data_IF_299151797040
#
_entry.id   IF_299151797040
#
_cell.length_a   1.000
_cell.length_b   1.000
_cell.length_c   1.000
_cell.angle_alpha   90.00
_cell.angle_beta   90.00
_cell.angle_gamma   90.00
#
_symmetry.space_group_name_H-M   'P 1'
#
loop_
_entity.id
_entity.type
_entity.pdbx_description
1 polymer ?
#
# COMPACT_ATOMS: atom_id res chain seq x y z
N UNK A 1 11.08 -9.89 8.60
CA UNK A 1 11.07 -11.27 7.73
C UNK A 1 12.55 -12.06 8.18
N UNK A 2 12.99 -13.32 8.68
CA UNK A 2 14.01 -13.50 8.34
C UNK A 2 13.68 -14.90 7.91
N UNK A 3 14.60 -15.10 6.69
CA UNK A 3 14.46 -16.26 5.85
C UNK A 3 16.36 -16.84 5.91
N UNK A 4 15.71 -18.30 6.11
CA UNK A 4 16.98 -19.17 6.05
C UNK A 4 17.37 -19.98 5.06
N UNK A 5 19.16 -19.67 4.77
CA UNK A 5 19.27 -20.18 3.75
C UNK A 5 20.86 -20.69 4.02
N UNK A 6 20.74 -21.74 3.00
CA UNK A 6 22.19 -22.42 3.09
C UNK A 6 23.50 -21.80 2.56
N UNK A 7 24.23 -21.82 3.67
CA UNK A 7 25.80 -21.22 3.56
C UNK A 7 26.02 -21.15 2.27
N UNK A 8 26.55 -19.83 1.72
CA UNK A 8 26.88 -19.99 0.14
C UNK A 8 26.04 -19.93 -1.42
N UNK A 9 24.53 -19.83 -0.46
CA UNK A 9 23.44 -19.11 -1.31
C UNK A 9 22.87 -17.98 -1.31
N UNK A 10 23.30 -17.54 0.10
CA UNK A 10 22.83 -16.34 0.92
C UNK A 10 23.04 -14.98 -0.24
N UNK A 11 24.13 -15.01 -1.07
CA UNK A 11 24.19 -13.75 -1.79
C UNK A 11 23.22 -13.85 -3.22
N UNK A 12 22.93 -14.83 -3.11
CA UNK A 12 21.54 -14.89 -4.26
C UNK A 12 20.35 -14.70 -3.46
N UNK A 13 19.71 -15.35 -2.69
CA UNK A 13 18.89 -14.94 -1.60
C UNK A 13 18.73 -13.75 -1.32
N UNK A 14 20.04 -12.62 -0.82
CA UNK A 14 20.05 -11.68 -0.61
C UNK A 14 19.47 -10.70 -1.58
N UNK A 15 20.39 -10.84 -2.84
CA UNK A 15 19.66 -9.69 -3.96
C UNK A 15 17.98 -10.25 -4.63
N UNK A 16 17.82 -11.16 -4.48
CA UNK A 16 16.03 -11.90 -4.50
C UNK A 16 15.09 -11.41 -3.50
N UNK A 17 15.72 -10.77 -2.39
CA UNK A 17 14.85 -10.40 -1.34
C UNK A 17 15.07 -8.49 -1.40
N UNK A 18 16.28 -8.19 -1.92
CA UNK A 18 16.43 -6.39 -2.27
C UNK A 18 15.45 -6.02 -3.43
N UNK A 19 15.85 -6.87 -4.44
CA UNK A 19 14.62 -6.61 -5.53
C UNK A 19 13.37 -7.08 -5.16
N UNK A 20 12.38 -8.11 -4.40
CA UNK A 20 11.57 -8.15 -4.01
C UNK A 20 10.61 -6.81 -3.05
N UNK A 21 11.62 -6.45 -2.32
CA UNK A 21 11.06 -5.48 -1.59
C UNK A 21 10.91 -3.84 -2.07
N UNK A 22 11.89 -3.90 -3.36
CA UNK A 22 11.92 -2.39 -3.86
C UNK A 22 10.74 -2.51 -4.82
N UNK A 23 10.18 -3.75 -5.39
CA UNK A 23 9.08 -3.83 -6.51
C UNK A 23 7.75 -3.90 -5.47
N UNK A 24 7.71 -4.38 -4.05
CA UNK A 24 6.54 -4.35 -3.45
C UNK A 24 6.44 -3.05 -3.61
N UNK A 25 7.74 -1.91 -3.02
CA UNK A 25 7.25 -0.60 -2.33
C UNK A 25 6.29 -0.12 -3.86
N UNK A 26 6.95 0.05 -5.24
CA UNK A 26 6.39 0.81 -6.19
C UNK A 26 4.68 0.03 -5.91
N UNK A 27 4.11 -1.24 -6.22
CA UNK A 27 3.18 -2.29 -6.41
C UNK A 27 2.12 -1.32 -4.94
N UNK A 28 2.73 -0.97 -4.39
CA UNK A 28 2.08 -0.35 -3.09
C UNK A 28 1.61 1.25 -3.29
N UNK A 29 2.27 1.74 -4.55
CA UNK A 29 2.32 2.70 -5.30
C UNK A 29 3.28 3.91 -4.90
N UNK A 30 4.48 3.77 -4.38
CA UNK A 30 5.61 4.52 -3.92
C UNK A 30 6.37 5.12 -5.08
N UNK A 31 6.10 6.23 -5.40
CA UNK A 31 6.70 6.62 -6.74
C UNK A 31 8.72 6.25 -6.59
N UNK A 32 8.90 5.56 -8.21
CA UNK A 32 10.57 5.27 -8.29
C UNK A 32 11.57 6.42 -7.78
N UNK A 33 11.04 7.46 -8.20
CA UNK A 33 12.37 8.38 -7.74
C UNK A 33 12.45 9.03 -6.81
N UNK A 34 11.26 8.84 -5.67
CA UNK A 34 11.39 8.62 -3.96
C UNK A 34 11.81 7.73 -3.75
N UNK A 35 12.59 6.86 -4.22
CA UNK A 35 13.43 5.53 -3.22
C UNK A 35 14.64 5.04 -3.94
N UNK A 36 15.69 5.44 -3.08
CA UNK A 36 16.79 4.87 -3.57
C UNK A 36 17.57 3.77 -2.47
N UNK A 37 18.43 2.90 -3.03
CA UNK A 37 19.46 1.69 -2.48
C UNK A 37 20.75 2.32 -1.87
N UNK A 38 20.57 2.35 -0.61
CA UNK A 38 22.08 3.10 0.56
C UNK A 38 22.40 1.56 0.97
N UNK A 39 23.70 1.39 0.18
CA UNK A 39 24.65 0.35 0.72
C UNK A 39 25.73 0.58 1.63
N UNK A 40 25.33 -0.14 2.64
CA UNK A 40 26.05 0.41 4.11
C UNK A 40 28.04 -0.04 4.02
N UNK A 41 28.73 1.39 3.90
CA UNK A 41 30.07 1.12 4.06
C UNK A 41 30.58 0.57 5.08
N UNK A 42 31.98 0.49 5.21
CA UNK A 42 32.62 -0.50 6.40
C UNK A 42 32.55 -0.23 7.70
N UNK A 43 32.10 0.99 7.95
CA UNK A 43 31.92 2.10 9.17
C UNK A 43 30.01 1.76 9.65
N UNK A 44 29.25 1.21 8.73
CA UNK A 44 28.20 0.98 8.77
C UNK A 44 28.11 -0.09 9.29
N UNK A 45 28.30 -1.13 8.49
CA UNK A 45 28.13 -2.37 8.40
C UNK A 45 27.85 -3.05 10.51
N UNK A 46 26.89 -3.45 10.71
CA UNK A 46 27.28 -4.43 12.09
C UNK A 46 28.05 -5.47 11.76
N UNK A 47 28.62 -5.54 12.95
CA UNK A 47 30.08 -6.74 12.89
C UNK A 47 29.36 -8.03 12.34
N UNK A 48 28.26 -8.51 12.29
CA UNK A 48 27.41 -9.59 12.16
C UNK A 48 27.44 -9.82 10.67
N UNK A 49 26.89 -8.52 10.01
CA UNK A 49 26.12 -8.25 9.00
C UNK A 49 27.23 -8.83 7.65
N UNK A 50 27.24 -9.84 6.71
CA UNK A 50 28.05 -9.68 5.74
C UNK A 50 28.14 -8.49 4.27
N UNK A 51 26.65 -8.34 4.59
CA UNK A 51 26.16 -7.26 3.64
C UNK A 51 24.49 -6.21 3.90
N UNK A 52 24.28 -5.31 4.15
CA UNK A 52 23.66 -4.91 4.17
C UNK A 52 23.13 -3.59 3.34
N UNK A 53 22.11 -3.19 2.80
CA UNK A 53 21.25 -2.36 2.28
C UNK A 53 19.90 -1.84 2.81
N UNK A 54 20.02 -0.50 3.11
CA UNK A 54 18.91 0.37 3.16
C UNK A 54 17.90 0.40 2.13
N UNK A 55 16.90 0.79 1.93
CA UNK A 55 15.95 1.22 0.98
C UNK A 55 15.66 2.35 1.80
N UNK A 56 15.99 3.39 1.36
CA UNK A 56 15.47 4.94 1.69
C UNK A 56 14.47 5.46 0.61
N UNK A 57 13.52 6.39 1.48
CA UNK A 57 12.75 7.66 1.15
C UNK A 57 12.89 8.21 1.28
N UNK A 58 13.14 9.42 0.31
CA UNK A 58 12.90 11.16 0.35
C UNK A 58 11.62 11.87 0.79
N UNK A 59 12.07 12.13 2.19
CA UNK A 59 10.90 12.46 2.73
C UNK A 59 11.12 14.19 2.67
N UNK A 60 9.98 15.20 3.25
CA UNK A 60 10.59 16.58 2.62
C UNK A 60 11.58 17.21 3.43
N UNK A 61 12.05 16.49 4.88
CA UNK A 61 13.20 16.85 4.89
C UNK A 61 14.62 15.85 4.87
N UNK A 62 14.19 15.04 3.75
CA UNK A 62 15.84 14.57 3.20
C UNK A 62 15.80 13.22 3.46
N UNK A 63 16.70 12.52 2.66
CA UNK A 63 16.43 10.97 2.34
C UNK A 63 16.73 10.39 4.20
N UNK A 64 15.76 9.46 4.12
CA UNK A 64 16.21 8.32 5.65
C UNK A 64 15.16 6.94 5.06
N UNK A 65 16.32 6.10 5.88
CA UNK A 65 15.72 4.71 6.22
C UNK A 65 14.45 4.27 6.14
N UNK A 66 13.78 3.35 4.95
CA UNK A 66 12.42 2.85 4.92
C UNK A 66 12.29 1.61 5.83
N UNK A 67 13.40 0.88 5.11
CA UNK A 67 13.78 -0.87 5.24
C UNK A 67 14.87 -1.06 4.94
N UNK A 68 15.45 -2.07 6.03
CA UNK A 68 16.92 -2.67 5.76
C UNK A 68 16.99 -3.68 4.94
N UNK A 69 17.47 -4.38 4.36
CA UNK A 69 17.95 -5.66 4.26
C UNK A 69 19.26 -6.23 4.39
N UNK A 70 19.34 -7.52 4.91
CA UNK A 70 20.95 -7.92 5.70
C UNK A 70 20.82 -8.97 5.58
N UNK A 71 22.00 -9.78 5.03
CA UNK A 71 22.35 -11.00 5.41
C UNK A 71 23.31 -10.97 6.62
N UNK A 72 23.00 -11.49 7.45
CA UNK A 72 23.24 -11.49 8.86
C UNK A 72 24.28 -12.85 9.21
N UNK A 73 24.54 -13.88 8.16
CA UNK A 73 25.08 -14.86 8.74
C UNK A 73 24.80 -15.80 9.11
N UNK A 74 25.09 -16.84 9.93
CA UNK A 74 24.85 -17.49 11.10
C UNK A 74 24.56 -16.60 12.69
N UNK A 75 24.97 -15.61 12.24
CA UNK A 75 25.59 -14.99 13.97
C UNK A 75 24.25 -15.36 14.48
N UNK A 76 22.82 -14.90 14.52
CA UNK A 76 21.53 -14.87 15.79
C UNK A 76 21.60 -16.52 16.16
N UNK A 77 21.36 -17.12 15.00
CA UNK A 77 21.52 -19.04 15.09
C UNK A 77 22.68 -19.50 16.46
N UNK A 78 23.84 -18.79 16.08
CA UNK A 78 25.10 -19.17 16.72
C UNK A 78 24.70 -18.94 17.67
N UNK A 79 24.90 -17.65 18.29
CA UNK A 79 24.47 -17.05 19.16
C UNK A 79 23.35 -17.73 20.40
N UNK A 80 22.03 -18.15 19.73
CA UNK A 80 21.10 -18.69 20.33
C UNK A 80 21.26 -19.90 20.78
N UNK A 81 22.22 -20.85 19.77
CA UNK A 81 22.39 -22.27 20.49
C UNK A 81 23.29 -22.42 21.62
N UNK A 82 24.49 -21.48 21.48
CA UNK A 82 25.31 -20.93 22.24
C UNK A 82 24.96 -20.66 23.93
N UNK A 83 24.15 -20.13 23.70
CA UNK A 83 23.60 -19.62 24.91
C UNK A 83 22.10 -20.57 25.87
N UNK A 84 21.58 -21.24 24.71
CA UNK A 84 20.28 -22.19 25.05
C UNK A 84 20.63 -23.63 25.26
N UNK A 85 21.77 -24.25 24.78
CA UNK A 85 21.83 -24.90 24.58
C UNK A 85 21.36 -25.78 23.67
N UNK A 86 20.69 -25.55 23.05
CA UNK A 86 19.63 -26.30 21.84
C UNK A 86 20.16 -25.97 20.04
N UNK A 87 20.20 -27.27 19.78
CA UNK A 87 20.65 -27.40 18.39
C UNK A 87 19.90 -27.05 17.47
N UNK A 88 20.18 -25.76 16.47
CA UNK A 88 19.59 -24.37 16.19
C UNK A 88 20.10 -25.73 13.99
N UNK A 89 20.40 -26.72 14.14
CA UNK A 89 21.34 -27.34 12.97
C UNK A 89 20.22 -27.59 11.79
N UNK A 90 20.09 -27.03 11.18
CA UNK A 90 19.37 -28.04 9.81
C UNK A 90 19.81 -29.06 9.27
N UNK A 91 18.79 -30.21 8.73
CA UNK A 91 19.85 -31.67 8.23
C UNK A 91 18.96 -31.82 6.76
N UNK A 92 19.59 -31.04 5.47
CA UNK A 92 18.81 -31.16 4.29
C UNK A 92 18.22 -32.64 4.05
N UNK A 93 16.95 -33.35 3.76
CA UNK A 93 16.46 -34.36 3.71
C UNK A 93 17.16 -35.20 2.15
N UNK A 94 17.31 -34.49 1.36
CA UNK A 94 18.10 -34.74 -0.18
C UNK A 94 19.39 -35.39 0.15
N UNK A 95 20.14 -34.19 0.64
CA UNK A 95 21.57 -34.62 0.95
C UNK A 95 22.00 -35.48 2.11
N UNK A 96 21.50 -35.17 3.42
CA UNK A 96 21.81 -35.87 4.70
C UNK A 96 22.67 -34.96 5.47
N UNK A 97 23.18 -33.45 4.68
CA UNK A 97 23.94 -32.50 5.04
C UNK A 97 23.47 -31.51 5.91
N UNK A 98 24.16 -31.57 7.05
CA UNK A 98 23.78 -30.38 8.37
C UNK A 98 24.53 -29.32 8.57
N UNK A 99 24.24 -27.87 8.46
CA UNK A 99 25.00 -26.93 8.59
C UNK A 99 23.47 -25.97 9.55
N UNK A 100 24.01 -24.71 9.68
CA UNK A 100 23.47 -23.94 10.73
C UNK A 100 23.22 -22.68 9.74
N UNK A 101 21.65 -22.21 8.91
CA UNK A 101 21.84 -21.69 8.41
C UNK A 101 22.19 -20.34 8.52
N UNK A 102 22.21 -19.88 7.17
CA UNK A 102 22.44 -18.29 7.26
C UNK A 102 21.34 -17.49 7.03
N UNK A 103 21.11 -16.26 7.74
CA UNK A 103 19.82 -15.32 7.59
C UNK A 103 20.28 -13.99 6.78
N UNK A 104 19.15 -14.18 5.67
CA UNK A 104 18.76 -12.90 4.92
C UNK A 104 17.23 -12.49 5.60
N UNK A 105 17.73 -11.52 5.92
CA UNK A 105 16.55 -10.68 6.56
C UNK A 105 15.97 -9.11 5.83
N UNK A 106 14.71 -9.32 5.70
CA UNK A 106 13.65 -7.92 5.46
C UNK A 106 13.28 -6.70 6.68
N UNK A 107 13.83 -5.83 7.23
CA UNK A 107 12.96 -4.92 7.99
C UNK A 107 12.64 -4.00 7.84
N UNK A 108 11.31 -3.32 8.13
CA UNK A 108 10.35 -2.18 7.75
C UNK A 108 9.12 -1.87 8.68
N UNK A 109 9.79 -0.73 9.39
CA UNK A 109 8.57 -0.84 10.22
C UNK A 109 7.37 -0.29 9.85
N UNK A 110 5.87 -0.57 10.36
CA UNK A 110 4.82 -0.72 9.45
C UNK A 110 4.26 1.00 9.55
N UNK A 111 4.60 1.38 10.67
CA UNK A 111 4.50 3.29 10.94
C UNK A 111 4.87 3.76 10.04
N UNK A 112 6.52 3.80 9.53
CA UNK A 112 7.33 4.17 8.82
C UNK A 112 6.33 4.10 7.40
N UNK A 113 6.05 2.58 6.77
CA UNK A 113 5.49 2.26 5.45
C UNK A 113 4.26 3.36 5.52
N UNK A 114 3.28 3.11 6.28
CA UNK A 114 2.26 4.02 6.60
C UNK A 114 2.53 5.44 6.66
N UNK A 115 3.98 6.51 7.13
CA UNK A 115 4.03 7.57 6.78
C UNK A 115 4.20 7.93 6.07
N UNK A 116 4.85 6.92 5.08
CA UNK A 116 5.72 7.12 3.43
C UNK A 116 4.19 7.31 2.65
N UNK A 117 3.48 6.08 2.50
CA UNK A 117 2.67 6.93 1.54
C UNK A 117 1.58 7.53 2.14
N UNK A 118 1.88 7.93 3.03
CA UNK A 118 0.59 9.44 3.35
C UNK A 118 1.24 10.82 2.34
N UNK A 119 3.05 10.48 2.75
CA UNK A 119 3.60 11.35 2.33
C UNK A 119 3.97 11.98 0.96
N UNK A 120 3.93 10.32 0.33
CA UNK A 120 4.28 10.04 -0.85
C UNK A 120 2.58 10.78 -2.12
N UNK A 121 1.75 10.22 -1.44
CA UNK A 121 0.74 10.78 -1.90
C UNK A 121 -0.34 12.30 -1.61
N UNK A 122 0.50 12.69 -0.90
CA UNK A 122 0.09 13.67 -0.52
C UNK A 122 0.44 15.16 -1.77
N UNK A 123 -0.97 15.67 -1.98
CA UNK A 123 -0.43 16.55 -3.14
C UNK A 123 -1.41 17.99 -3.18
N UNK A 124 -0.49 19.09 -3.07
CA UNK A 124 -2.33 20.00 -3.81
C UNK A 124 -2.06 20.56 -5.72
N UNK A 125 -2.69 21.09 -5.35
CA UNK A 125 -3.49 21.12 -7.12
C UNK A 125 -4.24 21.88 -7.34
N UNK A 126 -4.30 22.84 -8.42
CA UNK A 126 -5.27 24.20 -8.42
C UNK A 126 -6.03 23.47 -9.85
N UNK A 127 -7.01 23.41 -9.70
CA UNK A 127 -8.46 22.83 -10.52
C UNK A 127 -9.58 24.48 -10.88
N UNK A 128 -9.22 24.73 -12.02
CA UNK A 128 -10.73 25.30 -12.12
C UNK A 128 -10.46 26.86 -11.51
N UNK A 129 -9.10 27.31 -11.02
CA UNK A 129 -9.00 28.66 -9.81
C UNK A 129 -9.05 28.50 -8.75
N UNK A 130 -9.39 27.22 -7.92
CA UNK A 130 -9.18 26.98 -6.84
C UNK A 130 -8.56 25.78 -6.21
N UNK A 131 -7.76 25.85 -5.51
CA UNK A 131 -6.70 24.99 -4.92
C UNK A 131 -7.71 23.94 -4.50
N UNK A 132 -6.90 22.12 -4.15
CA UNK A 132 -7.60 21.14 -3.50
C UNK A 132 -5.97 20.74 -3.12
N UNK A 133 -6.18 20.04 -1.74
CA UNK A 133 -5.72 18.69 -1.22
C UNK A 133 -5.74 17.22 -1.52
N UNK A 134 -4.94 16.41 -2.39
CA UNK A 134 -5.38 14.96 -2.42
C UNK A 134 -4.60 14.50 -1.75
N UNK A 135 -4.80 13.23 -0.90
CA UNK A 135 -4.00 11.96 -0.88
C UNK A 135 -3.92 11.46 -1.78
N UNK A 136 -3.35 11.01 -2.90
CA UNK A 136 -3.01 10.48 -3.66
C UNK A 136 -2.83 8.94 -3.30
N UNK A 137 -3.46 7.71 -2.39
CA UNK A 137 -3.28 6.38 -2.24
C UNK A 137 -3.39 5.69 -2.62
N UNK A 138 -2.32 4.62 -3.79
CA UNK A 138 -2.87 3.68 -4.17
C UNK A 138 -4.59 3.18 -3.92
N UNK A 139 -4.99 2.56 -5.12
CA UNK A 139 -6.12 1.99 -4.61
C UNK A 139 -6.33 0.99 -3.75
N UNK A 140 -5.35 -0.06 -3.53
CA UNK A 140 -5.02 -0.92 -2.89
C UNK A 140 -5.04 -0.38 -1.16
N UNK A 141 -4.54 1.01 -1.19
CA UNK A 141 -3.97 1.16 0.54
C UNK A 141 -5.09 1.95 0.83
N UNK A 142 -6.01 2.65 0.00
CA UNK A 142 -7.00 3.56 0.08
C UNK A 142 -7.86 3.26 1.44
N UNK A 143 -8.10 3.83 2.60
CA UNK A 143 -9.21 2.83 3.52
C UNK A 143 -10.84 3.39 3.59
N UNK A 144 -10.72 4.15 2.14
CA UNK A 144 -12.51 3.79 1.83
C UNK A 144 -11.92 3.49 0.07
N UNK A 145 -12.75 2.92 -0.57
CA UNK A 145 -12.31 2.21 -1.98
C UNK A 145 -13.80 3.27 -2.65
N UNK A 146 -14.66 3.58 -1.96
CA UNK A 146 -15.59 4.01 -2.69
C UNK A 146 -16.66 4.91 -1.70
N UNK A 147 -17.11 6.25 -2.24
CA UNK A 147 -17.85 7.26 -1.42
C UNK A 147 -19.46 7.53 -2.57
N UNK A 148 -20.28 7.06 -1.38
CA UNK A 148 -21.79 7.17 -2.29
C UNK A 148 -22.48 7.87 -1.99
N UNK A 149 -23.12 8.89 -3.26
CA UNK A 149 -23.39 10.70 -2.66
C UNK A 149 -25.05 10.49 -3.77
N UNK A 150 -25.98 10.59 -2.61
CA UNK A 150 -27.38 10.94 -3.43
C UNK A 150 -27.21 12.33 -3.85
N UNK A 151 -27.20 13.03 -5.15
CA UNK A 151 -27.20 14.44 -5.46
C UNK A 151 -28.65 15.14 -4.75
N UNK A 152 -29.58 14.70 -4.68
CA UNK A 152 -30.41 15.25 -3.51
C UNK A 152 -31.08 14.42 -2.79
N UNK A 153 -32.05 15.04 -1.57
CA UNK A 153 -32.51 14.57 -0.36
C UNK A 153 -33.70 13.67 -0.53
N UNK A 154 -33.92 13.83 -1.81
CA UNK A 154 -35.20 13.42 -2.24
C UNK A 154 -35.68 12.58 -3.43
N UNK A 155 -37.06 11.98 -3.90
CA UNK A 155 -37.37 10.98 -4.79
C UNK A 155 -36.54 9.80 -4.83
N UNK A 156 -36.08 9.23 -3.81
CA UNK A 156 -35.03 7.91 -3.59
C UNK A 156 -33.75 8.04 -3.75
N UNK A 157 -33.31 8.85 -4.13
CA UNK A 157 -32.23 8.90 -4.45
C UNK A 157 -31.29 8.67 -2.95
N UNK A 158 -31.59 8.90 -1.86
CA UNK A 158 -30.67 8.63 -0.43
C UNK A 158 -31.04 7.14 -0.37
N UNK A 159 -32.24 6.10 -0.33
CA UNK A 159 -32.49 4.88 -0.58
C UNK A 159 -31.74 4.04 -1.65
N UNK A 160 -31.62 4.71 -2.64
CA UNK A 160 -30.51 4.26 -3.67
C UNK A 160 -29.34 3.90 -3.60
N UNK A 161 -28.42 4.96 -3.13
CA UNK A 161 -27.37 4.73 -2.58
C UNK A 161 -27.07 4.36 -1.30
N UNK A 162 -28.08 4.03 -0.51
CA UNK A 162 -27.84 3.20 0.63
C UNK A 162 -27.87 1.79 -0.04
N UNK A 163 -28.37 1.47 -0.89
CA UNK A 163 -28.71 0.05 -1.56
C UNK A 163 -27.01 0.06 -2.23
N UNK A 164 -26.75 0.47 -2.97
CA UNK A 164 -25.60 0.82 -3.42
C UNK A 164 -24.06 0.87 -2.18
N UNK A 165 -24.17 1.35 -1.81
CA UNK A 165 -23.22 1.11 -0.05
C UNK A 165 -23.93 0.00 0.50
N UNK A 166 -24.78 -0.50 0.67
CA UNK A 166 -24.53 -2.37 1.36
C UNK A 166 -24.17 -3.05 0.29
N UNK A 167 -24.01 -3.10 -1.04
CA UNK A 167 -23.83 -3.91 -2.17
C UNK A 167 -22.01 -3.89 -1.82
N UNK A 168 -22.19 -2.68 -1.82
CA UNK A 168 -20.23 -2.67 -1.94
C UNK A 168 -19.47 -3.15 -0.54
N UNK A 169 -20.42 -3.15 0.42
CA UNK A 169 -19.71 -3.92 1.92
C UNK A 169 -20.28 -5.03 1.97
N UNK A 170 -21.03 -5.68 1.33
CA UNK A 170 -21.12 -6.89 1.32
C UNK A 170 -20.20 -7.60 0.24
N UNK A 171 -19.93 -7.05 -0.69
CA UNK A 171 -18.45 -7.10 -1.87
C UNK A 171 -17.39 -7.06 -0.74
N UNK A 172 -17.16 -6.47 0.35
CA UNK A 172 -15.70 -6.73 1.28
C UNK A 172 -15.14 -5.19 0.14
N UNK A 173 -15.70 -4.28 0.11
CA UNK A 173 -15.14 -3.03 -0.53
C UNK A 173 -15.42 -1.76 0.69
N UNK A 174 -14.32 -1.67 1.24
CA UNK A 174 -14.79 0.01 2.14
C UNK A 174 -15.32 0.77 1.52
N UNK A 175 -16.69 1.60 1.81
CA UNK A 175 -17.48 2.68 1.87
C UNK A 175 -18.07 3.44 2.19
N UNK A 176 -17.80 4.80 1.94
CA UNK A 176 -18.84 5.96 3.12
C UNK A 176 -20.12 6.04 1.92
N UNK A 177 -20.64 7.07 2.77
CA UNK A 177 -21.62 7.48 2.62
C UNK A 177 -21.84 8.83 3.13
N UNK A 178 -22.12 9.89 1.91
CA UNK A 178 -22.44 11.37 2.29
C UNK A 178 -23.35 12.03 1.80
N UNK A 179 -24.44 12.77 2.35
CA UNK A 179 -25.35 13.92 1.97
C UNK A 179 -25.32 15.74 2.60
N UNK A 180 -24.21 15.38 3.03
CA UNK A 180 -24.11 16.85 3.80
C UNK A 180 -23.28 17.60 2.77
N UNK A 181 -24.25 18.99 2.78
CA UNK A 181 -23.17 20.28 1.68
C UNK A 181 -23.51 19.94 0.45
N UNK A 182 -22.92 20.94 -0.67
CA UNK A 182 -22.94 20.30 -2.07
C UNK A 182 -22.02 19.36 -2.19
N UNK A 183 -22.51 18.77 -3.40
CA UNK A 183 -21.70 18.03 -4.15
C UNK A 183 -20.42 17.91 -4.16
N UNK A 184 -19.77 19.34 -4.54
CA UNK A 184 -18.33 19.60 -5.05
C UNK A 184 -17.73 19.86 -3.45
N UNK A 185 -18.50 19.75 -1.86
CA UNK A 185 -17.87 20.16 -0.76
C UNK A 185 -17.94 18.20 -0.27
N UNK A 186 -18.62 17.42 -0.91
CA UNK A 186 -18.39 16.13 -0.72
C UNK A 186 -17.15 15.31 -1.19
N UNK A 187 -16.94 15.91 -2.76
CA UNK A 187 -15.98 15.10 -3.43
C UNK A 187 -14.31 16.19 -2.97
N UNK A 188 -14.58 17.28 -2.09
CA UNK A 188 -13.13 17.65 -2.02
C UNK A 188 -13.00 16.96 -0.46
N UNK A 189 -13.77 16.51 0.58
CA UNK A 189 -13.90 15.47 1.56
C UNK A 189 -12.95 14.03 1.46
N UNK A 190 -13.59 13.86 0.38
CA UNK A 190 -13.17 12.13 -0.50
C UNK A 190 -11.53 12.40 -1.17
N UNK A 191 -11.52 13.34 -1.52
CA UNK A 191 -10.01 13.49 -2.28
C UNK A 191 -9.25 13.92 -0.96
N UNK A 192 -9.27 14.38 0.12
CA UNK A 192 -8.30 14.73 1.02
C UNK A 192 -8.32 13.38 1.95
N UNK A 193 -9.10 12.49 1.91
CA UNK A 193 -9.49 11.02 2.57
C UNK A 193 -8.32 10.05 1.80
N UNK A 194 -8.16 10.20 0.64
CA UNK A 194 -7.77 9.51 -0.40
C UNK A 194 -8.60 8.70 -0.57
N UNK A 195 -10.25 8.72 -1.07
CA UNK A 195 -11.18 7.45 -1.53
C UNK A 195 -10.83 7.81 -3.27
N UNK A 196 -10.48 6.73 -3.72
CA UNK A 196 -9.93 6.55 -4.71
C UNK A 196 -11.52 7.12 -5.82
N UNK A 197 -12.53 6.46 -5.64
CA UNK A 197 -14.00 7.10 -6.42
C UNK A 197 -15.18 7.28 -5.80
N UNK A 198 -15.60 8.24 -6.19
CA UNK A 198 -16.68 8.93 -5.99
C UNK A 198 -17.74 8.62 -6.81
N UNK A 199 -18.89 8.15 -6.02
CA UNK A 199 -20.19 7.27 -6.92
C UNK A 199 -20.99 8.31 -6.86
N UNK A 200 -22.09 9.19 -7.56
CA UNK A 200 -23.12 9.94 -7.23
C UNK A 200 -24.60 9.31 -7.89
N UNK A 201 -25.47 9.37 -7.29
CA UNK A 201 -26.90 8.89 -7.40
C UNK A 201 -27.54 10.19 -8.08
N UNK A 202 -27.93 10.47 -9.13
CA UNK A 202 -28.39 12.02 -9.57
C UNK A 202 -29.86 11.47 -10.49
N UNK A 203 -30.23 12.41 -10.76
CA UNK A 203 -30.99 11.87 -11.44
C UNK A 203 -31.66 11.41 -12.45
N UNK A 204 -30.89 11.01 -13.33
CA UNK A 204 -31.19 10.15 -14.59
C UNK A 204 -30.95 8.73 -13.82
N UNK A 205 -30.46 8.62 -12.86
CA UNK A 205 -30.50 7.02 -11.90
C UNK A 205 -31.32 6.20 -12.26
N UNK A 206 -32.63 7.26 -11.33
CA UNK A 206 -33.42 6.59 -11.73
C UNK A 206 -34.21 5.69 -12.46
N UNK A 207 -34.03 6.36 -13.90
CA UNK A 207 -34.86 6.08 -15.48
C UNK A 207 -33.92 5.83 -16.29
N UNK A 208 -32.14 5.71 -15.71
CA UNK A 208 -31.22 4.69 -16.78
C UNK A 208 -30.49 3.34 -15.91
N UNK A 209 -30.89 3.50 -14.65
CA UNK A 209 -30.31 2.73 -13.71
C UNK A 209 -28.94 2.52 -13.81
N UNK A 210 -28.01 3.72 -14.05
CA UNK A 210 -26.94 4.30 -13.86
C UNK A 210 -25.82 5.28 -12.71
N UNK A 211 -25.14 4.88 -12.28
CA UNK A 211 -24.80 6.05 -11.27
C UNK A 211 -23.30 6.40 -12.27
N UNK A 212 -22.94 7.90 -11.74
CA UNK A 212 -21.95 8.67 -12.12
C UNK A 212 -20.64 8.37 -11.27
N UNK A 213 -19.35 7.68 -11.89
CA UNK A 213 -18.34 7.87 -10.99
C UNK A 213 -17.29 8.52 -11.15
N UNK A 214 -16.63 9.17 -10.37
CA UNK A 214 -15.61 10.02 -10.73
C UNK A 214 -14.09 9.59 -9.79
N UNK A 215 -13.58 9.99 -10.48
CA UNK A 215 -11.94 9.56 -10.16
C UNK A 215 -11.35 10.56 -9.70
N UNK A 216 -10.42 10.38 -8.28
CA UNK A 216 -9.95 11.08 -7.57
C UNK A 216 -8.90 11.83 -8.09
N UNK A 217 -8.12 11.31 -9.28
CA UNK A 217 -6.71 11.57 -9.71
C UNK A 217 -7.10 12.72 -10.94
N UNK A 218 -7.95 12.01 -11.64
CA UNK A 218 -7.79 12.24 -12.78
C UNK A 218 -8.83 13.37 -12.94
N UNK A 219 -9.98 13.62 -12.32
CA UNK A 219 -11.23 14.07 -11.97
C UNK A 219 -12.48 13.87 -13.10
N UNK A 220 -11.48 12.35 -14.07
CA UNK A 220 -12.98 11.96 -15.08
C UNK A 220 -13.93 11.38 -14.41
N UNK A 221 -15.30 11.62 -15.06
CA UNK A 221 -16.84 11.24 -15.04
C UNK A 221 -17.40 9.93 -15.47
N UNK A 222 -17.72 9.00 -15.09
CA UNK A 222 -17.77 8.03 -16.40
C UNK A 222 -19.07 7.38 -15.65
N UNK A 223 -20.19 7.41 -16.74
CA UNK A 223 -21.41 6.34 -16.69
C UNK A 223 -21.35 5.21 -16.18
N UNK A 224 -21.65 4.33 -15.52
CA UNK A 224 -21.72 2.66 -14.86
C UNK A 224 -23.11 2.14 -14.71
N UNK A 225 -23.57 1.40 -14.96
CA UNK A 225 -24.89 0.64 -14.85
C UNK A 225 -24.81 0.15 -13.26
N UNK A 226 -26.02 -0.03 -12.64
CA UNK A 226 -25.67 0.05 -10.88
C UNK A 226 -25.20 -1.37 -10.64
N UNK A 227 -25.68 -2.44 -11.31
CA UNK A 227 -25.30 -3.84 -11.12
C UNK A 227 -23.49 -4.09 -11.67
N UNK A 228 -23.26 -2.93 -12.44
CA UNK A 228 -21.81 -3.37 -12.50
C UNK A 228 -21.03 -2.51 -11.67
N UNK A 229 -21.43 -1.57 -10.92
CA UNK A 229 -20.40 -0.77 -10.15
C UNK A 229 -19.75 -1.70 -9.29
N UNK A 230 -19.78 -2.87 -8.71
CA UNK A 230 -18.83 -3.45 -7.89
C UNK A 230 -17.99 -3.89 -8.71
N UNK A 231 -17.71 -4.62 -9.84
CA UNK A 231 -17.08 -5.42 -10.67
C UNK A 231 -16.09 -4.09 -11.49
N UNK A 232 -16.99 -3.22 -11.55
CA UNK A 232 -15.73 -2.19 -12.22
C UNK A 232 -14.56 -1.58 -11.21
N UNK A 233 -15.55 -1.34 -9.67
CA UNK A 233 -14.15 -1.39 -8.70
C UNK A 233 -13.28 -2.10 -8.29
N UNK A 234 -13.60 -3.23 -8.82
CA UNK A 234 -12.79 -4.71 -8.01
C UNK A 234 -11.54 -4.98 -9.04
N UNK A 235 -12.23 -4.95 -10.24
CA UNK A 235 -10.74 -4.61 -11.77
C UNK A 235 -9.73 -3.77 -11.43
N UNK A 236 -10.00 -2.41 -10.32
CA UNK A 236 -9.49 -1.83 -10.61
C UNK A 236 -8.34 -1.11 -9.15
N UNK A 237 -8.54 -2.45 -8.48
CA UNK A 237 -7.83 -3.02 -7.32
C UNK A 237 -6.91 -3.88 -7.29
#
# INVERSE_FOLDING_TARGET
MQFFVKPGSDDEWFDYWLGQRIAWHHEIGIRPEKLRQHAHGPNELAHYAKTAVDIEYEFPFGWQELEGVHNRTDFDLSRHQEYSGKRLIYIDPAGGERYLPFVVETAMGVGRAALVALVDGYREEEVGGQQRVVLGLSPRLAPIKAAVFPLMKKFGQPELAQSLLRALRRARLPAAYDQAGSIGRRYRRQDEAGTPWCITIDGQTGDDQSVTIRDRDTLEQVRVGLDHVVDWIRERL
#
